data_IF_817999903493
#
_entry.id   IF_817999903493
#
_cell.length_a   1.000
_cell.length_b   1.000
_cell.length_c   1.000
_cell.angle_alpha   90.00
_cell.angle_beta   90.00
_cell.angle_gamma   90.00
#
_symmetry.space_group_name_H-M   'P 1'
#
loop_
_entity.id
_entity.type
_entity.pdbx_description
1 polymer ?
#
# COMPACT_ATOMS: atom_id res chain seq x y z
N UNK A 1 38.65 -4.90 2.05
CA UNK A 1 37.73 -5.63 1.53
C UNK A 1 36.60 -5.14 1.91
N UNK A 2 35.42 -5.32 0.95
CA UNK A 2 34.31 -4.73 1.09
C UNK A 2 33.41 -5.78 1.96
N UNK A 3 32.96 -5.11 3.02
CA UNK A 3 32.16 -6.12 4.16
C UNK A 3 30.68 -6.24 3.36
N UNK A 4 30.53 -7.42 2.85
CA UNK A 4 28.99 -7.67 2.49
C UNK A 4 28.34 -8.60 4.08
N UNK A 5 27.55 -8.43 4.85
CA UNK A 5 26.82 -8.90 5.60
C UNK A 5 26.38 -10.09 4.81
N UNK A 6 25.22 -11.23 5.90
CA UNK A 6 24.68 -12.04 5.23
C UNK A 6 23.07 -11.49 4.95
N UNK A 7 22.46 -11.50 4.17
CA UNK A 7 21.18 -11.34 4.26
C UNK A 7 20.14 -12.48 3.43
N UNK A 8 19.05 -12.23 4.24
CA UNK A 8 17.73 -13.06 3.72
C UNK A 8 16.58 -12.31 3.30
N UNK A 9 16.09 -12.57 2.04
CA UNK A 9 15.19 -12.12 1.15
C UNK A 9 14.22 -12.89 1.25
N UNK A 10 12.90 -12.62 1.72
CA UNK A 10 11.63 -13.14 1.90
C UNK A 10 10.87 -12.97 0.69
N UNK A 11 10.15 -13.78 -0.26
CA UNK A 11 9.04 -13.60 -1.32
C UNK A 11 8.00 -14.26 -1.05
N UNK A 12 7.10 -13.90 -0.74
CA UNK A 12 5.86 -14.40 -0.37
C UNK A 12 5.22 -15.16 -1.93
N UNK A 13 4.52 -16.15 -2.36
CA UNK A 13 4.00 -16.22 -3.43
C UNK A 13 2.49 -16.99 -3.62
N UNK A 14 1.59 -16.75 -4.19
CA UNK A 14 0.43 -17.73 -4.91
C UNK A 14 0.07 -17.41 -6.11
N UNK A 15 0.17 -18.10 -6.59
CA UNK A 15 -0.15 -17.72 -8.30
C UNK A 15 0.11 -16.95 -8.96
N UNK A 16 1.65 -16.78 -9.49
CA UNK A 16 2.09 -15.52 -9.87
C UNK A 16 2.74 -16.11 -11.42
N UNK A 17 2.13 -17.10 -12.34
CA UNK A 17 2.96 -17.59 -13.61
C UNK A 17 3.04 -16.65 -14.16
N UNK A 18 2.32 -15.62 -14.03
CA UNK A 18 2.58 -14.31 -15.39
C UNK A 18 3.90 -13.56 -15.12
N UNK A 19 3.95 -13.53 -14.08
CA UNK A 19 4.85 -12.40 -13.40
C UNK A 19 6.42 -13.26 -12.79
N UNK A 20 6.59 -14.21 -12.35
CA UNK A 20 7.70 -14.83 -11.29
C UNK A 20 8.76 -14.54 -11.77
N UNK A 21 8.87 -15.22 -13.70
CA UNK A 21 10.17 -15.56 -14.28
C UNK A 21 10.71 -13.52 -14.32
N UNK A 22 9.88 -13.03 -15.06
CA UNK A 22 10.18 -11.79 -15.09
C UNK A 22 10.67 -11.00 -13.91
N UNK A 23 10.18 -11.25 -12.69
CA UNK A 23 10.83 -10.79 -11.49
C UNK A 23 12.06 -11.33 -11.12
N UNK A 24 12.13 -12.83 -11.15
CA UNK A 24 13.45 -13.21 -11.08
C UNK A 24 14.68 -13.33 -11.50
N UNK A 25 14.37 -12.90 -13.42
CA UNK A 25 15.39 -12.16 -13.64
C UNK A 25 16.19 -10.91 -13.60
N UNK A 26 15.32 -9.71 -12.60
CA UNK A 26 15.93 -8.85 -12.29
C UNK A 26 16.56 -9.14 -10.78
N UNK A 27 15.67 -10.05 -10.08
CA UNK A 27 16.33 -10.07 -8.41
C UNK A 27 17.60 -11.05 -8.36
N UNK A 28 18.03 -11.41 -9.47
CA UNK A 28 19.10 -12.78 -9.79
C UNK A 28 19.70 -11.63 -10.53
N UNK A 29 19.72 -10.55 -10.91
CA UNK A 29 20.72 -9.89 -11.64
C UNK A 29 21.07 -8.46 -10.17
N UNK A 30 20.59 -8.67 -9.62
CA UNK A 30 20.81 -7.65 -8.30
C UNK A 30 22.11 -7.76 -8.04
N UNK A 31 23.41 -6.67 -8.42
CA UNK A 31 24.93 -6.68 -7.00
C UNK A 31 25.55 -7.28 -5.80
N UNK A 32 25.00 -8.19 -5.63
CA UNK A 32 25.25 -8.85 -4.60
C UNK A 32 25.90 -10.20 -4.33
N UNK A 33 27.11 -10.37 -3.61
CA UNK A 33 27.55 -11.87 -3.87
C UNK A 33 26.37 -12.61 -3.35
N UNK A 34 26.36 -13.83 -4.72
CA UNK A 34 25.28 -14.72 -3.77
C UNK A 34 25.35 -15.64 -2.84
N UNK A 35 27.22 -15.93 -2.82
CA UNK A 35 27.48 -16.57 -0.61
C UNK A 35 27.03 -15.89 0.78
N UNK A 36 26.33 -14.66 -0.27
CA UNK A 36 25.59 -13.84 1.13
C UNK A 36 24.67 -13.53 1.46
N UNK A 37 23.51 -14.38 0.21
CA UNK A 37 22.27 -14.23 0.68
C UNK A 37 21.76 -15.76 0.51
N UNK A 38 20.32 -15.20 0.96
CA UNK A 38 19.48 -16.94 0.86
C UNK A 38 18.23 -16.41 0.48
N UNK A 39 17.35 -16.95 -0.44
CA UNK A 39 16.18 -16.59 -1.54
C UNK A 39 15.11 -17.41 -0.58
N UNK A 40 14.09 -17.23 0.36
CA UNK A 40 13.26 -18.46 0.53
C UNK A 40 11.64 -17.78 0.13
N UNK A 41 11.56 -18.31 -0.81
CA UNK A 41 10.17 -18.31 -1.29
C UNK A 41 8.79 -19.27 -0.56
N UNK A 42 8.12 -18.00 -0.07
CA UNK A 42 6.85 -18.62 0.62
C UNK A 42 5.44 -19.18 -0.18
N UNK A 43 5.43 -20.39 -0.67
CA UNK A 43 4.49 -20.63 -1.86
C UNK A 43 3.08 -20.87 -0.61
N UNK A 44 2.28 -19.78 -0.97
CA UNK A 44 0.95 -19.81 -0.31
C UNK A 44 0.07 -21.13 -1.18
N UNK A 45 0.31 -22.05 -1.32
CA UNK A 45 -0.11 -22.84 -2.37
C UNK A 45 -1.05 -23.15 -3.48
N UNK A 46 0.19 -22.67 -4.26
CA UNK A 46 -0.43 -21.93 -5.90
C UNK A 46 -0.73 -23.23 -6.51
N UNK A 47 -1.82 -23.40 -7.68
CA UNK A 47 -2.12 -23.68 -8.12
C UNK A 47 -2.17 -23.78 -9.79
N UNK A 48 -1.20 -22.93 -10.02
CA UNK A 48 -1.08 -22.64 -11.28
C UNK A 48 0.73 -23.21 -11.89
N UNK A 49 1.49 -22.58 -12.65
CA UNK A 49 2.43 -23.05 -13.13
C UNK A 49 3.82 -22.23 -12.18
N UNK A 50 3.35 -21.59 -11.35
CA UNK A 50 4.65 -20.70 -10.33
C UNK A 50 5.65 -21.64 -9.69
N UNK A 51 4.65 -22.84 -8.93
CA UNK A 51 6.12 -23.41 -8.53
C UNK A 51 6.82 -24.25 -9.51
N UNK A 52 6.53 -25.04 -10.63
CA UNK A 52 7.30 -25.66 -11.59
C UNK A 52 8.32 -24.80 -11.84
N UNK A 53 8.14 -23.30 -12.09
CA UNK A 53 9.07 -21.99 -12.33
C UNK A 53 9.90 -21.81 -11.32
N UNK A 54 9.44 -21.90 -9.95
CA UNK A 54 10.39 -21.76 -9.38
C UNK A 54 11.82 -23.13 -8.95
N UNK A 55 11.21 -24.38 -9.34
CA UNK A 55 11.69 -25.46 -9.53
C UNK A 55 13.14 -25.50 -9.95
N UNK A 56 12.79 -24.82 -11.78
CA UNK A 56 13.68 -24.58 -12.35
C UNK A 56 14.44 -23.46 -12.46
N UNK A 57 14.38 -22.87 -11.61
CA UNK A 57 15.45 -22.04 -11.16
C UNK A 57 15.81 -22.35 -9.91
N UNK A 58 15.26 -22.92 -9.35
CA UNK A 58 16.66 -23.86 -7.92
C UNK A 58 17.19 -24.69 -8.52
N UNK A 59 17.55 -25.38 -9.70
CA UNK A 59 18.50 -25.83 -10.37
C UNK A 59 19.49 -25.32 -10.91
N UNK A 60 19.28 -23.97 -11.32
CA UNK A 60 20.28 -23.26 -11.38
C UNK A 60 21.11 -22.20 -10.48
N UNK A 61 20.08 -22.26 -9.30
CA UNK A 61 20.51 -21.49 -8.07
C UNK A 61 20.09 -21.98 -6.93
N UNK A 62 20.68 -22.71 -6.00
CA UNK A 62 21.12 -23.85 -5.19
C UNK A 62 20.54 -23.53 -3.91
N UNK A 63 20.57 -21.62 -3.87
CA UNK A 63 20.63 -20.91 -2.73
C UNK A 63 18.77 -20.60 -2.55
N UNK A 64 18.03 -20.89 -3.52
CA UNK A 64 16.71 -20.24 -3.69
C UNK A 64 16.25 -21.57 -2.30
N UNK A 65 15.52 -20.99 -1.16
CA UNK A 65 14.77 -22.30 -0.63
C UNK A 65 13.35 -22.10 -0.51
N UNK A 66 12.46 -23.05 -1.33
CA UNK A 66 11.16 -23.36 -1.56
C UNK A 66 10.63 -23.79 -0.43
N UNK A 67 9.74 -22.83 0.47
CA UNK A 67 8.80 -23.63 1.35
C UNK A 67 7.44 -23.58 0.90
N UNK A 68 6.96 -24.71 0.52
CA UNK A 68 5.55 -24.60 0.77
C UNK A 68 4.76 -25.08 1.52
N UNK A 69 3.19 -23.87 1.30
CA UNK A 69 2.30 -23.85 2.52
C UNK A 69 0.90 -23.82 2.48
N UNK A 70 0.94 -25.33 2.81
CA UNK A 70 -0.59 -25.43 1.68
C UNK A 70 -1.83 -24.70 2.55
N UNK A 71 -2.73 -23.91 2.14
CA UNK A 71 -3.75 -23.50 2.83
C UNK A 71 -3.36 -22.43 3.59
N UNK A 72 -2.67 -21.68 2.98
CA UNK A 72 -1.88 -20.28 3.99
C UNK A 72 -3.28 -19.14 3.43
N UNK A 73 -3.54 -18.86 4.92
CA UNK A 73 -4.74 -17.73 4.96
C UNK A 73 -4.00 -16.52 4.30
N UNK A 74 -2.68 -15.79 4.84
CA UNK A 74 -2.45 -14.81 4.45
C UNK A 74 -1.13 -14.67 4.05
N UNK A 75 -0.39 -13.40 2.90
CA UNK A 75 0.83 -13.16 2.60
C UNK A 75 1.66 -12.99 4.40
N UNK A 76 0.80 -12.28 5.08
CA UNK A 76 1.48 -12.41 6.37
C UNK A 76 1.87 -13.46 7.05
N UNK A 77 0.81 -14.68 7.02
CA UNK A 77 1.37 -16.05 7.52
C UNK A 77 2.65 -16.47 6.27
N UNK A 78 2.31 -16.42 5.65
CA UNK A 78 3.44 -16.83 4.72
C UNK A 78 5.04 -16.58 4.86
N UNK A 79 4.93 -14.89 5.26
CA UNK A 79 6.14 -14.16 5.84
C UNK A 79 6.68 -14.82 7.27
N UNK A 80 6.12 -15.14 8.03
CA UNK A 80 5.88 -15.29 9.67
C UNK A 80 6.75 -17.02 9.14
N UNK A 81 6.32 -17.60 8.54
CA UNK A 81 6.68 -19.50 8.45
C UNK A 81 8.29 -18.96 7.81
N UNK A 82 8.11 -18.20 6.90
CA UNK A 82 9.95 -17.69 6.55
C UNK A 82 10.96 -17.03 7.63
N UNK A 83 10.45 -16.40 8.07
CA UNK A 83 11.32 -15.39 9.10
C UNK A 83 11.55 -16.03 10.36
N UNK A 84 10.86 -17.60 10.12
CA UNK A 84 11.50 -18.40 11.16
C UNK A 84 12.72 -19.22 11.09
N UNK A 85 12.92 -19.32 9.20
CA UNK A 85 14.73 -19.95 8.83
C UNK A 85 15.37 -18.47 8.78
N UNK A 86 15.31 -17.51 8.45
CA UNK A 86 16.19 -16.57 8.18
C UNK A 86 17.48 -16.57 9.22
N UNK A 87 18.49 -16.64 7.97
CA UNK A 87 20.11 -16.36 8.99
C UNK A 87 20.57 -15.03 8.57
N UNK A 88 19.92 -14.33 7.64
CA UNK A 88 20.55 -12.69 7.49
C UNK A 88 20.44 -12.04 8.76
N UNK A 89 21.21 -11.00 8.77
CA UNK A 89 21.61 -10.32 9.59
C UNK A 89 20.33 -8.68 9.23
N UNK A 90 20.20 -8.68 8.31
CA UNK A 90 19.16 -7.87 7.76
C UNK A 90 18.29 -8.36 6.57
N UNK A 91 16.73 -8.50 6.73
CA UNK A 91 15.57 -9.15 6.13
C UNK A 91 15.25 -8.56 5.02
N UNK A 92 15.34 -8.99 3.74
CA UNK A 92 14.93 -8.15 2.56
C UNK A 92 13.22 -8.29 2.50
N UNK A 93 12.22 -7.71 1.69
CA UNK A 93 11.14 -8.08 1.12
C UNK A 93 10.42 -7.54 0.24
N UNK A 94 10.32 -8.74 -0.66
CA UNK A 94 10.10 -8.12 -2.63
C UNK A 94 8.80 -9.01 -2.68
N UNK A 95 7.86 -9.22 -3.84
CA UNK A 95 6.97 -9.78 -4.18
C UNK A 95 7.46 -10.29 -5.52
N UNK A 96 6.77 -11.65 -5.83
CA UNK A 96 7.13 -12.22 -6.72
C UNK A 96 6.40 -11.36 -8.27
N UNK A 97 6.36 -10.50 -8.03
CA UNK A 97 5.83 -9.41 -9.45
C UNK A 97 6.46 -7.85 -8.97
N UNK A 98 7.80 -8.08 -8.64
CA UNK A 98 8.76 -6.84 -8.04
C UNK A 98 9.93 -6.87 -9.25
N UNK A 99 10.45 -6.21 -9.75
CA UNK A 99 11.87 -6.17 -10.05
C UNK A 99 12.91 -4.82 -9.25
N UNK A 100 13.76 -5.61 -8.82
CA UNK A 100 14.19 -4.43 -7.74
C UNK A 100 15.56 -3.68 -8.67
N UNK A 101 15.90 -2.94 -8.56
CA UNK A 101 16.91 -2.47 -9.27
C UNK A 101 18.43 -3.05 -8.45
N UNK A 102 19.49 -2.74 -9.78
CA UNK A 102 20.97 -3.41 -9.66
C UNK A 102 21.25 -3.65 -8.17
N UNK A 103 21.26 -2.42 -7.99
CA UNK A 103 22.05 -1.88 -6.42
C UNK A 103 20.90 -2.13 -5.28
N UNK A 104 20.21 -2.69 -5.78
CA UNK A 104 18.99 -2.35 -4.36
C UNK A 104 19.30 -3.05 -3.18
N UNK A 105 20.11 -3.66 -2.84
CA UNK A 105 20.74 -4.51 -1.55
C UNK A 105 21.49 -3.40 -1.36
N UNK A 106 22.80 -2.89 -1.70
CA UNK A 106 23.97 -2.22 -1.48
C UNK A 106 23.67 -0.25 -0.81
N UNK A 107 22.66 -0.31 -1.92
CA UNK A 107 21.68 1.17 -1.36
C UNK A 107 21.26 1.26 0.12
N UNK A 108 20.11 0.14 0.03
CA UNK A 108 19.76 -0.17 1.64
C UNK A 108 20.69 -0.10 2.54
N UNK A 109 21.67 -1.17 2.50
CA UNK A 109 22.61 -1.35 3.46
C UNK A 109 23.39 -0.09 4.21
N UNK A 110 23.63 0.84 3.12
CA UNK A 110 24.72 1.55 3.13
C UNK A 110 23.73 2.88 4.33
N UNK A 111 22.33 2.78 4.49
CA UNK A 111 21.95 3.71 5.41
C UNK A 111 21.75 2.78 6.55
N UNK A 112 21.57 1.69 6.42
CA UNK A 112 21.40 0.64 8.21
C UNK A 112 23.06 1.34 9.00
N UNK A 113 24.16 1.19 8.16
CA UNK A 113 25.64 1.63 8.34
C UNK A 113 25.51 3.03 8.99
N UNK A 114 24.28 4.18 8.71
CA UNK A 114 24.37 5.62 8.99
C UNK A 114 24.11 5.31 10.56
N UNK A 115 23.44 4.66 10.83
CA UNK A 115 22.31 4.83 12.31
C UNK A 115 21.65 3.34 12.68
N UNK A 116 22.20 2.91 14.07
CA UNK A 116 21.90 1.63 14.81
C UNK A 116 20.38 1.58 14.84
N UNK A 117 19.97 2.82 14.98
CA UNK A 117 18.54 3.27 15.46
C UNK A 117 17.53 3.38 13.60
N UNK A 118 18.00 2.45 12.92
CA UNK A 118 17.20 2.51 11.77
C UNK A 118 16.50 1.13 12.04
N UNK A 119 15.42 0.69 12.01
CA UNK A 119 14.64 -0.91 11.72
C UNK A 119 14.80 -1.24 10.40
N UNK A 120 14.40 -0.16 9.72
CA UNK A 120 13.72 -0.33 8.05
C UNK A 120 14.04 0.58 7.79
N UNK A 121 14.49 0.02 6.27
CA UNK A 121 15.11 1.09 4.80
C UNK A 121 13.93 0.78 3.63
N UNK A 122 13.39 1.53 3.31
CA UNK A 122 12.71 1.16 2.41
C UNK A 122 12.87 2.17 0.84
N UNK A 123 12.54 1.78 -0.31
CA UNK A 123 12.54 2.50 -1.49
C UNK A 123 11.41 2.80 -1.87
N UNK A 124 11.82 3.74 -3.40
CA UNK A 124 10.81 3.83 -4.17
C UNK A 124 10.16 2.93 -5.16
N UNK A 125 8.78 2.61 -5.44
CA UNK A 125 7.69 1.99 -5.62
C UNK A 125 7.64 2.40 -7.34
N UNK A 126 8.10 1.92 -8.60
CA UNK A 126 7.35 2.48 -9.71
C UNK A 126 6.93 1.28 -10.72
N UNK A 127 5.64 1.64 -11.60
CA UNK A 127 5.04 0.82 -12.13
C UNK A 127 6.09 -0.31 -13.35
N UNK A 128 5.88 -0.95 -13.03
CA UNK A 128 6.36 -2.24 -14.88
C UNK A 128 5.07 -2.33 -15.51
N UNK A 129 5.01 -2.40 -16.37
CA UNK A 129 3.47 -2.46 -17.61
C UNK A 129 4.24 -4.29 -17.98
N UNK A 130 3.65 -5.16 -17.73
CA UNK A 130 3.82 -6.67 -18.23
C UNK A 130 3.34 -6.60 -19.89
N UNK A 131 2.63 -6.07 -19.94
CA UNK A 131 1.37 -5.47 -21.49
C UNK A 131 1.21 -4.30 -21.49
N UNK A 132 2.20 -3.64 -23.04
CA UNK A 132 2.13 -2.52 -23.01
C UNK A 132 0.16 -1.50 -23.21
N UNK A 133 0.01 -2.75 -23.54
CA UNK A 133 -1.60 -2.44 -23.85
C UNK A 133 -2.43 -3.09 -23.09
N UNK A 134 -2.19 -3.08 -21.97
CA UNK A 134 -3.29 -3.50 -20.74
C UNK A 134 -3.83 -1.79 -20.40
N UNK A 135 -5.01 -1.57 -20.20
CA UNK A 135 -5.24 -0.32 -19.96
C UNK A 135 -5.24 0.19 -18.31
N UNK A 136 -5.13 -1.46 -17.34
CA UNK A 136 -5.40 -1.22 -15.78
C UNK A 136 -4.13 -0.92 -15.66
N UNK A 137 -2.86 -1.41 -16.44
CA UNK A 137 -1.52 -1.41 -15.97
C UNK A 137 -1.18 0.04 -16.48
N UNK A 138 -1.50 0.47 -17.42
CA UNK A 138 -1.62 1.89 -17.90
C UNK A 138 -2.17 2.79 -16.57
N UNK A 139 -3.67 2.90 -16.17
CA UNK A 139 -3.92 3.23 -15.06
C UNK A 139 -3.29 3.55 -13.95
N UNK A 140 -2.71 2.11 -13.54
CA UNK A 140 -1.85 1.64 -12.37
C UNK A 140 -0.49 3.03 -12.45
N UNK A 141 0.31 2.64 -13.50
CA UNK A 141 0.99 4.07 -13.96
C UNK A 141 0.99 5.09 -13.53
N UNK A 142 -0.18 5.69 -14.53
CA UNK A 142 -0.67 6.66 -14.13
C UNK A 142 -0.99 7.92 -12.56
N UNK A 143 -1.55 6.61 -12.28
CA UNK A 143 -1.58 6.96 -10.77
C UNK A 143 -0.90 6.83 -9.95
N UNK A 144 0.06 6.66 -10.22
CA UNK A 144 1.57 6.33 -9.39
C UNK A 144 1.37 4.79 -8.33
N UNK A 145 0.73 3.87 -8.63
CA UNK A 145 0.07 3.09 -7.47
C UNK A 145 1.41 2.55 -6.51
N UNK A 146 1.26 2.40 -6.00
CA UNK A 146 2.58 2.14 -4.69
C UNK A 146 3.45 3.27 -4.79
N UNK A 147 3.62 3.92 -5.14
CA UNK A 147 4.63 4.89 -5.21
C UNK A 147 4.56 5.43 -3.92
N UNK A 148 6.02 5.82 -3.12
CA UNK A 148 6.24 6.22 -1.56
C UNK A 148 6.09 7.92 -1.57
N UNK A 149 6.92 8.18 -2.37
CA UNK A 149 7.21 9.89 -2.42
C UNK A 149 6.22 10.83 -2.73
N UNK A 150 5.18 10.91 -3.59
CA UNK A 150 3.78 10.82 -3.49
C UNK A 150 2.84 11.07 -2.81
N UNK A 151 2.47 9.93 -2.25
CA UNK A 151 2.17 9.70 -1.04
C UNK A 151 2.52 10.48 0.20
N UNK A 152 3.70 10.71 0.55
CA UNK A 152 4.22 10.99 1.94
C UNK A 152 5.00 12.46 1.38
N UNK A 153 4.77 13.15 0.13
CA UNK A 153 5.63 14.48 0.13
C UNK A 153 7.14 14.63 0.12
N UNK A 154 7.98 12.87 0.28
CA UNK A 154 8.86 12.88 -0.26
C UNK A 154 9.58 13.56 -1.40
N UNK A 155 10.70 14.66 -1.71
CA UNK A 155 11.35 14.79 -2.62
C UNK A 155 12.93 14.34 -2.64
N UNK A 156 13.34 14.04 -1.65
CA UNK A 156 14.26 13.62 -1.70
C UNK A 156 14.50 12.19 -0.47
N UNK A 157 15.42 11.27 -0.24
CA UNK A 157 15.72 10.46 0.93
C UNK A 157 15.38 11.45 2.08
N UNK A 158 14.86 10.46 3.38
CA UNK A 158 15.10 10.97 4.57
C UNK A 158 13.86 9.89 5.71
N UNK A 159 14.53 10.36 7.30
CA UNK A 159 13.55 9.86 7.73
C UNK A 159 12.02 9.92 8.10
N UNK A 160 11.10 8.59 8.19
CA UNK A 160 9.78 8.96 8.59
C UNK A 160 9.76 9.70 9.83
N UNK A 161 8.66 10.26 9.96
CA UNK A 161 8.42 10.89 11.07
C UNK A 161 8.19 10.11 12.32
N UNK A 162 7.89 10.40 13.95
CA UNK A 162 7.62 9.58 15.23
C UNK A 162 6.53 9.25 14.71
N UNK A 163 6.56 7.97 15.20
CA UNK A 163 4.48 7.61 15.61
C UNK A 163 4.27 8.15 17.23
N UNK A 164 3.02 8.96 16.62
CA UNK A 164 2.08 9.61 17.50
C UNK A 164 2.49 8.53 18.87
N UNK A 165 2.25 9.39 20.62
CA UNK A 165 2.35 8.59 21.60
C UNK A 165 0.22 8.35 21.36
N UNK A 166 0.02 9.38 21.03
CA UNK A 166 -1.61 9.13 21.37
C UNK A 166 -2.09 9.61 19.82
N UNK A 167 -2.06 8.59 18.67
CA UNK A 167 -2.17 8.63 17.39
C UNK A 167 -3.80 9.36 17.15
N UNK A 168 -4.30 9.61 16.19
CA UNK A 168 -5.09 10.34 15.77
C UNK A 168 -6.17 9.03 14.54
N UNK A 169 -6.81 8.70 14.20
CA UNK A 169 -7.12 7.93 13.24
C UNK A 169 -6.62 8.15 11.70
N UNK A 170 -6.47 9.47 11.65
CA UNK A 170 -5.61 9.48 10.12
C UNK A 170 -4.28 9.05 9.90
N UNK A 171 -3.60 9.15 11.47
CA UNK A 171 -2.33 8.36 11.93
C UNK A 171 -1.93 6.72 11.58
N UNK A 172 -3.11 6.14 11.91
CA UNK A 172 -3.00 4.43 11.99
C UNK A 172 -3.84 4.33 10.65
N UNK A 173 -4.69 4.66 10.07
CA UNK A 173 -4.87 4.36 8.29
C UNK A 173 -5.57 5.75 7.47
N UNK A 174 -4.59 6.28 6.69
CA UNK A 174 -5.13 7.22 5.68
C UNK A 174 -3.43 7.77 5.39
N UNK A 175 -3.85 9.17 5.04
CA UNK A 175 -2.45 10.22 4.35
C UNK A 175 -0.98 10.24 5.09
N UNK A 176 -1.21 10.04 6.72
CA UNK A 176 -0.79 10.47 7.78
C UNK A 176 0.00 9.01 8.39
N UNK A 177 -0.43 7.50 7.68
CA UNK A 177 -0.39 6.45 7.94
C UNK A 177 1.51 5.59 7.52
N UNK A 178 2.41 6.34 7.75
CA UNK A 178 3.81 6.02 6.99
C UNK A 178 4.10 4.56 7.68
N UNK A 179 4.36 4.29 6.66
CA UNK A 179 4.60 2.42 6.24
C UNK A 179 5.39 2.02 5.29
N UNK A 180 6.03 1.34 4.73
CA UNK A 180 6.73 0.88 3.95
C UNK A 180 6.04 -0.50 3.37
N UNK A 181 5.27 -0.57 2.23
CA UNK A 181 4.94 -2.00 1.63
C UNK A 181 6.22 -3.00 1.52
N UNK A 182 6.16 -4.26 1.95
CA UNK A 182 6.86 -5.87 1.54
C UNK A 182 7.26 -5.92 0.40
N UNK A 183 6.46 -5.03 -0.50
CA UNK A 183 7.14 -4.86 -2.16
C UNK A 183 8.95 -4.54 -2.21
N UNK A 184 9.18 -3.62 -1.41
CA UNK A 184 10.83 -2.75 -1.09
C UNK A 184 10.96 -2.62 0.10
N UNK A 185 11.38 -3.29 0.76
CA UNK A 185 11.75 -3.03 2.41
C UNK A 185 12.42 -3.84 3.07
N UNK A 186 13.58 -3.22 3.40
CA UNK A 186 14.54 -4.17 4.49
C UNK A 186 14.42 -3.43 5.58
N UNK A 187 14.77 -4.75 6.84
CA UNK A 187 14.49 -4.95 8.38
C UNK A 187 15.54 -5.14 9.05
N UNK A 188 16.62 -4.52 10.06
CA UNK A 188 17.39 -5.27 10.54
C UNK A 188 16.72 -6.19 11.31
N UNK A 189 17.48 -7.09 11.24
CA UNK A 189 16.93 -8.51 12.35
C UNK A 189 16.72 -8.57 13.89
N UNK A 190 18.12 -7.61 14.35
CA UNK A 190 17.95 -7.73 15.84
C UNK A 190 17.07 -6.23 16.07
N UNK A 191 16.75 -5.39 15.17
CA UNK A 191 15.56 -4.81 15.17
C UNK A 191 13.84 -5.30 15.73
N UNK A 192 13.94 -6.46 14.36
CA UNK A 192 13.00 -6.98 14.42
C UNK A 192 12.68 -8.08 15.71
N UNK A 193 13.93 -9.14 16.22
CA UNK A 193 13.99 -9.98 17.22
C UNK A 193 13.92 -9.03 18.52
N UNK A 194 14.48 -7.45 18.84
CA UNK A 194 13.83 -7.23 20.25
C UNK A 194 12.65 -6.72 20.25
N UNK A 195 12.20 -6.70 19.51
CA UNK A 195 10.50 -6.21 19.54
C UNK A 195 9.43 -7.79 19.66
N UNK A 196 10.13 -8.85 19.07
CA UNK A 196 9.29 -9.99 18.69
C UNK A 196 8.45 -10.00 17.63
N UNK A 197 9.22 -9.10 16.58
CA UNK A 197 7.80 -8.71 15.74
C UNK A 197 7.55 -9.59 14.64
N UNK A 198 6.62 -9.22 14.31
CA UNK A 198 5.92 -10.70 13.24
C UNK A 198 4.41 -10.13 12.40
N UNK A 199 4.35 -10.49 11.18
CA UNK A 199 2.97 -9.99 10.80
C UNK A 199 1.97 -9.88 11.20
N UNK A 200 0.96 -9.57 10.82
CA UNK A 200 -0.09 -9.98 11.77
C UNK A 200 -0.96 -10.72 10.54
N UNK A 201 -1.44 -11.80 10.76
CA UNK A 201 -2.37 -12.66 9.87
C UNK A 201 -4.09 -11.78 9.25
N UNK A 202 -3.66 -11.12 8.51
CA UNK A 202 -4.44 -10.12 7.92
C UNK A 202 -4.21 -10.04 6.53
N UNK A 203 -5.59 -9.88 5.57
CA UNK A 203 -5.63 -10.45 3.99
C UNK A 203 -4.05 -9.48 3.53
N UNK A 204 -4.62 -7.92 3.93
CA UNK A 204 -3.61 -6.94 4.14
C UNK A 204 -3.80 -6.23 4.96
N UNK A 205 -2.26 -5.62 5.00
CA UNK A 205 -2.16 -4.22 6.15
C UNK A 205 -1.04 -4.62 6.87
N UNK A 206 -0.69 -5.88 6.83
CA UNK A 206 0.09 -6.52 7.66
C UNK A 206 1.94 -5.89 7.75
N UNK A 207 1.75 -4.75 6.82
CA UNK A 207 3.07 -4.18 6.09
C UNK A 207 2.68 -2.71 6.95
N UNK A 208 1.86 -2.33 6.98
CA UNK A 208 1.83 -0.89 7.74
C UNK A 208 1.67 -1.46 9.50
N UNK A 209 0.60 -2.70 10.06
CA UNK A 209 0.90 -3.18 11.10
C UNK A 209 2.69 -3.43 11.80
N UNK A 210 3.60 -4.13 10.72
CA UNK A 210 4.75 -4.52 11.15
C UNK A 210 5.14 -2.82 11.48
N UNK A 211 5.09 -2.12 10.67
CA UNK A 211 5.85 -0.84 10.83
C UNK A 211 5.40 0.24 11.71
N UNK A 212 3.60 -0.31 12.41
CA UNK A 212 3.84 0.46 13.97
C UNK A 212 4.23 -0.09 15.06
N UNK A 213 4.51 -1.66 14.75
CA UNK A 213 5.24 -2.26 15.96
C UNK A 213 6.41 -1.83 16.19
N UNK A 214 7.04 -1.65 15.11
CA UNK A 214 8.55 -0.51 15.45
C UNK A 214 8.40 0.47 15.79
N UNK A 215 7.95 1.41 14.86
CA UNK A 215 7.73 2.71 14.93
C UNK A 215 7.25 3.67 16.12
N UNK A 216 6.42 2.50 17.26
CA UNK A 216 6.07 2.88 18.60
C UNK A 216 6.49 2.90 19.41
N UNK A 217 7.64 1.54 19.01
CA UNK A 217 8.77 1.25 20.28
C UNK A 217 10.02 2.29 20.07
N UNK A 218 9.89 3.33 19.34
CA UNK A 218 11.04 4.57 18.60
C UNK A 218 12.40 3.99 17.96
N UNK A 219 11.77 2.80 17.24
CA UNK A 219 12.70 2.63 15.73
C UNK A 219 12.63 3.40 14.77
N UNK A 220 13.54 3.87 14.46
CA UNK A 220 13.57 4.68 12.75
C UNK A 220 13.51 4.19 11.65
N UNK A 221 12.44 4.44 10.92
CA UNK A 221 12.14 4.12 9.04
C UNK A 221 13.13 5.09 8.30
N UNK A 222 13.72 4.63 7.07
CA UNK A 222 14.49 5.74 6.43
C UNK A 222 13.91 5.25 4.90
N UNK A 223 13.36 6.24 4.21
CA UNK A 223 13.03 6.18 2.83
C UNK A 223 14.22 6.37 2.09
N UNK A 224 14.85 5.54 0.90
CA UNK A 224 15.89 5.49 0.38
C UNK A 224 15.13 5.37 -1.34
N UNK A 225 14.98 6.42 -1.77
CA UNK A 225 14.36 6.78 -3.34
C UNK A 225 15.12 5.89 -3.99
N UNK A 226 16.70 5.98 -3.94
CA UNK A 226 17.51 5.15 -5.16
C UNK A 226 17.21 4.10 -5.13
N UNK A 227 16.88 2.95 -3.93
CA UNK A 227 16.38 1.68 -3.49
C UNK A 227 15.30 1.33 -4.71
N UNK A 228 15.19 1.24 -5.81
CA UNK A 228 13.79 1.20 -6.82
C UNK A 228 13.44 0.00 -7.08
N UNK A 229 12.30 -0.29 -7.02
CA UNK A 229 11.91 -1.82 -7.33
C UNK A 229 10.74 -1.28 -8.45
N UNK A 230 10.43 -2.18 -9.85
CA UNK A 230 9.42 -1.63 -10.11
C UNK A 230 8.35 -2.78 -10.44
N UNK A 231 7.36 -2.45 -10.16
CA UNK A 231 6.05 -3.25 -9.43
C UNK A 231 5.01 -3.76 -10.96
N UNK A 232 4.77 -5.02 -11.21
CA UNK A 232 4.15 -5.08 -12.06
C UNK A 232 2.53 -5.75 -11.51
N UNK A 233 1.96 -4.65 -11.93
CA UNK A 233 0.12 -4.84 -11.40
C UNK A 233 -0.81 -5.83 -12.13
N UNK A 234 -1.76 -5.81 -11.09
CA UNK A 234 -2.83 -6.60 -11.71
C UNK A 234 -3.20 -6.24 -13.03
N UNK A 235 -3.45 -7.24 -14.19
CA UNK A 235 -4.16 -6.74 -15.58
C UNK A 235 -5.53 -6.39 -15.38
N UNK A 236 -6.50 -7.26 -14.59
CA UNK A 236 -7.50 -6.99 -14.52
C UNK A 236 -8.17 -6.33 -13.60
N UNK A 237 -9.55 -5.28 -13.65
CA UNK A 237 -9.82 -4.66 -13.23
C UNK A 237 -10.76 -5.25 -11.98
N UNK A 238 -11.02 -6.00 -12.59
CA UNK A 238 -12.16 -6.84 -10.93
C UNK A 238 -11.47 -7.36 -10.04
N UNK A 239 -10.22 -7.92 -10.58
CA UNK A 239 -9.10 -8.10 -9.50
C UNK A 239 -8.79 -6.79 -8.67
N UNK A 240 -8.06 -5.94 -9.11
CA UNK A 240 -8.12 -4.60 -8.96
C UNK A 240 -9.09 -4.28 -8.24
N UNK A 241 -10.24 -4.19 -8.31
CA UNK A 241 -11.14 -3.69 -7.10
C UNK A 241 -11.10 -4.32 -6.23
N UNK A 242 -11.38 -6.22 -5.89
CA UNK A 242 -10.83 -7.05 -4.74
C UNK A 242 -9.47 -5.97 -4.11
N UNK A 243 -8.87 -5.78 -4.39
CA UNK A 243 -7.37 -5.20 -3.74
C UNK A 243 -7.76 -4.25 -3.34
N UNK A 244 -8.59 -3.11 -4.18
CA UNK A 244 -8.99 -1.81 -2.95
C UNK A 244 -9.84 -1.98 -2.01
N UNK A 245 -11.25 -3.06 -2.16
CA UNK A 245 -11.76 -3.63 -0.96
C UNK A 245 -10.88 -3.81 0.15
N UNK A 246 -10.05 -5.30 0.30
CA UNK A 246 -9.02 -5.41 0.87
C UNK A 246 -8.09 -4.50 1.78
N UNK A 247 -7.68 -3.53 1.21
CA UNK A 247 -6.84 -1.82 1.43
C UNK A 247 -8.30 -1.46 2.37
N UNK A 248 -9.16 -1.03 2.12
CA UNK A 248 -9.97 0.01 2.75
C UNK A 248 -10.59 -0.96 4.19
N UNK A 249 -10.52 -2.04 4.28
CA UNK A 249 -10.85 -3.24 5.01
C UNK A 249 -9.68 -3.04 6.50
N UNK A 250 -8.44 -3.35 5.98
CA UNK A 250 -7.02 -3.14 6.69
C UNK A 250 -7.50 -2.22 7.84
N UNK A 251 -8.17 -0.89 7.83
CA UNK A 251 -7.89 0.45 7.95
C UNK A 251 -8.76 0.28 9.61
N UNK A 252 -9.96 -0.72 9.61
CA UNK A 252 -10.60 -0.92 10.70
C UNK A 252 -9.84 -1.84 11.60
N UNK A 253 -9.07 -2.92 11.13
CA UNK A 253 -8.35 -3.93 12.12
C UNK A 253 -7.32 -2.77 12.63
N UNK A 254 -6.25 -2.31 12.03
CA UNK A 254 -5.61 -1.38 12.45
C UNK A 254 -5.73 -0.16 13.58
N UNK A 255 -7.34 0.34 13.33
CA UNK A 255 -7.72 1.11 14.14
C UNK A 255 -8.16 0.51 15.55
N UNK A 256 -8.50 -0.20 15.42
CA UNK A 256 -9.27 -1.78 16.59
C UNK A 256 -7.81 -1.78 17.51
N UNK A 257 -6.69 -1.91 16.80
CA UNK A 257 -5.31 -2.23 17.45
C UNK A 257 -5.05 -1.34 17.98
N UNK A 258 -4.67 -0.09 17.29
CA UNK A 258 -3.88 0.87 17.70
C UNK A 258 -4.69 2.20 18.71
N UNK A 259 -5.95 2.57 18.49
CA UNK A 259 -6.29 4.03 18.66
C UNK A 259 -6.95 3.38 19.93
N UNK A 260 -6.77 4.05 21.19
CA UNK A 260 -6.77 3.54 22.21
C UNK A 260 -8.62 4.76 22.75
N UNK A 261 -8.07 5.45 22.27
CA UNK A 261 -9.64 6.38 22.48
C UNK A 261 -10.40 6.15 21.41
N UNK A 262 -11.67 6.34 21.79
CA UNK A 262 -12.92 6.34 20.88
C UNK A 262 -12.75 7.98 20.14
N UNK A 263 -12.85 8.17 18.59
CA UNK A 263 -12.67 9.40 18.08
C UNK A 263 -12.88 9.77 16.82
N UNK A 264 -13.77 10.30 16.34
CA UNK A 264 -13.78 10.57 15.05
C UNK A 264 -13.08 11.37 14.12
N UNK A 265 -12.38 11.09 13.67
CA UNK A 265 -11.50 12.63 12.48
C UNK A 265 -12.06 12.70 11.42
N UNK A 266 -12.52 14.03 10.95
CA UNK A 266 -13.40 15.00 9.84
C UNK A 266 -11.73 15.48 8.97
N UNK A 267 -11.87 15.28 8.37
CA UNK A 267 -10.34 15.42 7.40
C UNK A 267 -11.16 16.71 6.06
N UNK A 268 -10.59 17.33 5.71
CA UNK A 268 -11.21 18.40 4.60
C UNK A 268 -10.58 18.30 3.70
N UNK A 269 -10.45 17.24 2.62
CA UNK A 269 -9.63 16.95 1.59
C UNK A 269 -9.11 18.27 0.80
N UNK A 270 -10.79 18.75 0.46
CA UNK A 270 -11.01 19.95 -0.66
C UNK A 270 -10.02 21.56 0.12
N UNK A 271 -9.79 21.42 1.37
CA UNK A 271 -8.81 22.60 1.57
C UNK A 271 -7.32 22.86 1.54
N UNK A 272 -6.16 23.41 1.28
CA UNK A 272 -4.90 23.30 1.67
C UNK A 272 -5.05 23.04 3.23
N UNK A 273 -3.82 22.25 2.74
CA UNK A 273 -3.66 21.53 3.65
C UNK A 273 -3.91 19.83 4.63
N UNK A 274 -5.42 20.18 4.30
CA UNK A 274 -6.15 18.91 4.96
C UNK A 274 -6.68 19.06 6.23
N UNK A 275 -6.87 20.22 6.52
CA UNK A 275 -7.03 20.51 7.95
C UNK A 275 -8.28 19.36 8.56
N UNK A 276 -8.11 18.92 9.50
CA UNK A 276 -8.92 17.93 10.40
C UNK A 276 -9.36 18.27 11.68
N UNK A 277 -10.41 18.01 12.29
CA UNK A 277 -11.32 18.05 13.59
C UNK A 277 -11.17 16.58 14.22
N UNK A 278 -10.83 16.65 15.47
CA UNK A 278 -11.42 15.38 15.46
C UNK A 278 -11.79 15.63 16.93
N UNK A 279 -13.07 14.58 16.92
CA UNK A 279 -14.43 14.53 17.69
C UNK A 279 -14.15 13.93 19.04
N UNK A 280 -14.29 13.93 20.01
CA UNK A 280 -15.03 12.54 21.04
C UNK A 280 -16.06 11.74 20.67
N UNK A 281 -16.44 10.78 20.20
CA UNK A 281 -17.52 10.30 19.66
C UNK A 281 -17.13 8.74 19.90
N UNK A 282 -18.51 7.97 19.91
CA UNK A 282 -18.71 6.31 20.44
C UNK A 282 -18.25 5.17 19.51
N UNK A 283 -17.73 6.24 18.48
CA UNK A 283 -17.42 5.65 16.73
C UNK A 283 -15.72 5.63 16.70
N UNK A 284 -15.40 4.69 16.47
CA UNK A 284 -13.51 5.13 16.03
C UNK A 284 -13.71 5.58 14.42
N UNK A 285 -12.71 5.72 13.86
CA UNK A 285 -12.85 6.04 13.01
C UNK A 285 -12.22 7.56 12.25
N UNK A 286 -12.10 7.72 11.02
CA UNK A 286 -12.21 8.90 10.15
C UNK A 286 -12.86 8.95 8.79
N UNK A 287 -13.16 10.29 8.35
CA UNK A 287 -13.84 10.42 7.47
C UNK A 287 -13.68 11.82 6.68
N UNK A 288 -12.75 11.44 5.17
CA UNK A 288 -12.56 12.20 4.38
C UNK A 288 -13.06 12.87 3.69
N UNK A 289 -13.39 14.42 3.90
CA UNK A 289 -14.52 15.09 3.14
C UNK A 289 -13.79 15.33 1.70
N UNK A 290 -13.44 14.74 0.73
CA UNK A 290 -13.15 14.98 -0.28
C UNK A 290 -13.77 15.28 -1.46
N UNK A 291 -13.38 15.91 -2.67
CA UNK A 291 -14.36 16.34 -4.20
C UNK A 291 -14.77 15.27 -4.20
N UNK A 292 -14.64 13.60 -3.95
CA UNK A 292 -15.45 12.91 -4.61
C UNK A 292 -16.70 12.40 -3.79
N UNK A 293 -16.84 12.79 -2.22
CA UNK A 293 -18.08 12.99 -1.28
C UNK A 293 -18.76 14.40 -1.44
N UNK A 294 -17.70 15.57 -1.99
CA UNK A 294 -19.07 16.84 -2.01
C UNK A 294 -19.69 16.49 -3.58
N UNK A 295 -19.31 16.08 -4.59
CA UNK A 295 -19.81 16.17 -5.76
C UNK A 295 -21.20 15.20 -5.49
N UNK A 296 -20.99 13.84 -4.89
CA UNK A 296 -22.47 13.20 -4.39
C UNK A 296 -23.35 13.43 -3.40
N UNK A 297 -22.37 14.27 -2.67
CA UNK A 297 -23.22 14.75 -1.25
C UNK A 297 -24.59 16.00 -1.84
N UNK A 298 -24.12 16.97 -2.93
CA UNK A 298 -24.64 17.98 -3.48
C UNK A 298 -25.12 17.65 -4.84
N UNK A 299 -25.16 16.28 -5.31
CA UNK A 299 -25.81 15.66 -6.38
C UNK A 299 -27.00 15.16 -5.57
N UNK A 300 -26.87 14.56 -4.78
CA UNK A 300 -28.33 14.23 -3.70
C UNK A 300 -29.16 14.93 -4.00
N UNK A 301 -28.49 15.99 -3.09
CA UNK A 301 -29.25 17.64 -2.75
C UNK A 301 -29.78 17.59 -3.81
N UNK A 302 -29.35 18.12 -4.43
CA UNK A 302 -29.56 18.78 -6.06
C UNK A 302 -31.06 17.64 -6.48
N UNK A 303 -30.97 16.16 -6.68
CA UNK A 303 -32.24 15.43 -7.49
C UNK A 303 -32.92 15.60 -6.52
N UNK A 304 -32.75 15.67 -5.03
CA UNK A 304 -34.10 15.95 -4.16
C UNK A 304 -34.68 17.48 -4.57
N UNK A 305 -33.80 18.38 -4.73
CA UNK A 305 -34.38 19.58 -4.59
C UNK A 305 -35.00 19.75 -6.26
N UNK A 306 -34.70 18.84 -7.21
CA UNK A 306 -35.78 18.98 -8.62
C UNK A 306 -36.83 18.19 -8.35
N UNK A 307 -36.73 17.34 -7.02
CA UNK A 307 -38.47 16.57 -6.66
C UNK A 307 -39.01 17.34 -6.24
N UNK A 308 -38.40 18.00 -5.33
CA UNK A 308 -39.46 19.44 -4.30
C UNK A 308 -39.98 20.25 -5.49
N UNK A 309 -40.59 20.31 -6.22
CA UNK A 309 -41.78 20.83 -7.59
C UNK A 309 -41.95 22.39 -6.94
N UNK A 310 -41.50 23.29 -5.83
CA UNK A 310 -41.82 24.41 -5.35
C UNK A 310 -41.12 25.22 -5.72
N UNK A 311 -41.82 26.59 -6.73
CA UNK A 311 -40.86 27.63 -7.12
C UNK A 311 -40.09 28.31 -5.98
N UNK A 312 -40.09 28.31 -4.87
CA UNK A 312 -39.23 28.67 -3.70
C UNK A 312 -37.67 27.55 -3.81
N UNK A 313 -37.86 26.44 -4.64
CA UNK A 313 -36.50 25.48 -4.50
C UNK A 313 -35.82 26.09 -5.80
N UNK A 314 -36.23 26.62 -6.72
CA UNK A 314 -35.27 26.84 -8.38
C UNK A 314 -33.87 27.55 -7.81
N UNK A 315 -33.72 28.35 -6.95
CA UNK A 315 -32.41 28.99 -6.67
C UNK A 315 -31.23 28.14 -6.22
N UNK A 316 -32.36 27.47 -4.91
CA UNK A 316 -31.08 25.90 -4.03
C UNK A 316 -30.72 25.22 -5.58
N UNK A 317 -31.65 25.28 -6.30
CA UNK A 317 -31.55 23.61 -7.03
C UNK A 317 -30.37 23.98 -7.96
N UNK A 318 -30.50 25.07 -8.75
CA UNK A 318 -29.16 25.96 -9.34
C UNK A 318 -27.93 25.90 -8.62
N UNK A 319 -28.02 26.55 -7.38
CA UNK A 319 -26.52 26.17 -6.77
C UNK A 319 -25.97 24.87 -6.44
N UNK A 320 -27.04 23.88 -6.22
CA UNK A 320 -26.38 22.50 -5.95
C UNK A 320 -26.23 21.77 -7.34
N UNK A 321 -26.53 22.30 -8.33
CA UNK A 321 -25.82 21.77 -9.30
C UNK A 321 -24.38 22.37 -9.87
N UNK A 322 -24.99 23.89 -9.96
CA UNK A 322 -23.47 24.32 -9.83
C UNK A 322 -22.41 23.61 -9.06
N UNK A 323 -22.83 23.33 -7.21
CA UNK A 323 -21.46 22.93 -6.64
C UNK A 323 -21.15 21.51 -7.36
N UNK A 324 -22.12 20.35 -7.76
CA UNK A 324 -22.27 19.69 -7.97
C UNK A 324 -20.82 19.02 -9.20
N UNK A 325 -20.91 20.05 -10.31
CA UNK A 325 -20.02 20.10 -11.47
C UNK A 325 -19.01 20.78 -10.79
N UNK A 326 -18.76 21.89 -9.73
CA UNK A 326 -17.56 22.26 -9.68
C UNK A 326 -17.05 21.21 -8.85
N UNK A 327 -17.46 20.40 -7.79
CA UNK A 327 -16.52 19.14 -7.09
C UNK A 327 -16.38 17.73 -8.49
N UNK A 328 -17.00 17.61 -9.20
CA UNK A 328 -17.11 16.80 -10.10
C UNK A 328 -15.66 17.07 -11.47
N UNK A 329 -15.65 18.30 -11.41
CA UNK A 329 -14.61 18.97 -12.43
C UNK A 329 -13.57 19.25 -11.33
N UNK A 330 -13.30 19.24 -10.32
CA UNK A 330 -12.06 19.46 -9.35
C UNK A 330 -11.61 17.41 -8.97
N UNK A 331 -12.66 16.59 -8.87
CA UNK A 331 -12.54 15.39 -8.84
C UNK A 331 -11.37 14.82 -10.29
N UNK A 332 -12.15 15.07 -11.23
CA UNK A 332 -11.18 14.65 -12.66
C UNK A 332 -10.16 15.65 -12.35
N UNK A 333 -9.94 16.25 -12.47
CA UNK A 333 -8.79 17.47 -12.62
C UNK A 333 -7.55 17.25 -11.75
N UNK A 334 -7.84 16.98 -10.34
CA UNK A 334 -6.92 16.22 -9.62
C UNK A 334 -6.34 14.69 -9.46
N UNK A 335 -7.57 14.13 -9.89
CA UNK A 335 -6.82 12.84 -10.47
C UNK A 335 -6.70 12.17 -12.02
N UNK A 336 -7.30 12.90 -12.70
CA UNK A 336 -6.72 12.04 -14.09
C UNK A 336 -6.26 13.23 -14.93
N UNK A 337 -6.53 14.94 -14.24
CA UNK A 337 -5.99 16.03 -15.11
C UNK A 337 -6.70 16.38 -16.36
N UNK A 338 -6.79 17.03 -17.14
CA UNK A 338 -7.68 17.86 -18.12
C UNK A 338 -7.13 17.56 -19.56
N UNK A 339 -6.36 16.79 -19.86
CA UNK A 339 -5.62 16.52 -21.31
C UNK A 339 -6.24 15.60 -21.45
N UNK A 340 -6.93 15.60 -22.84
CA UNK A 340 -7.71 14.86 -23.36
C UNK A 340 -6.63 13.47 -24.35
N UNK A 341 -6.95 12.65 -23.40
CA UNK A 341 -6.59 11.42 -23.57
C UNK A 341 -7.53 10.18 -24.00
N UNK A 342 -7.13 9.70 -25.11
CA UNK A 342 -7.79 8.98 -25.82
C UNK A 342 -8.92 7.68 -24.77
N UNK A 343 -7.71 7.00 -23.69
CA UNK A 343 -8.31 6.39 -22.27
C UNK A 343 -9.41 7.26 -21.05
N UNK A 344 -9.49 8.69 -21.18
CA UNK A 344 -9.89 9.61 -20.36
C UNK A 344 -11.21 9.11 -19.49
N UNK A 345 -12.45 9.07 -20.19
CA UNK A 345 -13.39 8.32 -19.83
C UNK A 345 -13.51 6.74 -18.77
N UNK A 346 -12.63 6.19 -19.79
CA UNK A 346 -12.16 4.48 -19.27
C UNK A 346 -11.38 4.90 -17.50
N UNK A 347 -10.42 5.92 -18.02
CA UNK A 347 -10.08 6.21 -16.40
C UNK A 347 -10.54 7.06 -15.45
N UNK A 348 -11.16 7.73 -16.02
CA UNK A 348 -12.59 7.89 -15.05
C UNK A 348 -13.10 7.20 -14.27
N UNK A 349 -13.89 6.55 -15.01
CA UNK A 349 -14.79 4.88 -14.62
C UNK A 349 -13.91 3.96 -14.24
N UNK A 350 -12.66 3.96 -14.21
CA UNK A 350 -12.00 3.02 -13.00
C UNK A 350 -11.78 3.64 -11.78
N UNK A 351 -11.21 5.43 -11.99
CA UNK A 351 -11.43 6.05 -10.75
C UNK A 351 -12.32 5.81 -9.82
N UNK A 352 -13.57 6.36 -10.34
CA UNK A 352 -14.32 5.86 -9.93
C UNK A 352 -15.05 4.52 -8.94
N UNK A 353 -14.91 3.81 -9.76
CA UNK A 353 -14.92 2.03 -8.91
C UNK A 353 -14.27 1.67 -8.61
N UNK A 354 -12.66 2.40 -8.05
CA UNK A 354 -11.83 2.05 -7.15
C UNK A 354 -11.86 2.98 -5.75
N UNK A 355 -12.62 3.71 -6.17
CA UNK A 355 -12.96 5.04 -4.84
C UNK A 355 -14.20 3.93 -4.29
N UNK A 356 -15.06 3.61 -4.64
CA UNK A 356 -16.01 2.86 -4.35
C UNK A 356 -15.88 1.82 -3.29
N UNK A 357 -14.94 0.78 -4.32
CA UNK A 357 -14.52 -0.39 -3.80
C UNK A 357 -13.60 -0.09 -2.58
N UNK A 358 -12.67 0.79 -2.53
CA UNK A 358 -12.02 1.31 -1.12
C UNK A 358 -13.07 1.68 0.11
N UNK A 359 -13.98 2.68 -0.15
CA UNK A 359 -15.22 2.61 0.85
C UNK A 359 -15.44 1.29 1.21
N UNK A 360 -16.27 0.58 0.49
CA UNK A 360 -16.93 -0.46 0.46
C UNK A 360 -16.16 -1.47 1.72
N UNK A 361 -14.82 -1.60 1.54
CA UNK A 361 -13.83 -1.93 2.39
C UNK A 361 -13.69 -1.70 3.63
N UNK A 362 -13.52 -0.29 3.84
CA UNK A 362 -13.69 0.43 4.96
C UNK A 362 -14.83 0.60 5.78
N UNK A 363 -16.20 0.28 4.81
CA UNK A 363 -17.17 -0.22 6.24
C UNK A 363 -17.47 -1.35 6.21
N UNK A 364 -17.09 -2.44 5.75
CA UNK A 364 -17.34 -3.84 5.80
C UNK A 364 -17.46 -4.38 7.04
N UNK A 365 -16.11 -3.86 7.74
CA UNK A 365 -16.17 -4.32 9.31
C UNK A 365 -16.50 -3.58 10.48
N UNK A 366 -17.69 -2.69 9.90
CA UNK A 366 -18.24 -1.44 11.10
C UNK A 366 -19.38 -2.43 12.24
N UNK A 367 -20.04 -3.21 11.59
CA UNK A 367 -20.66 -3.98 12.38
C UNK A 367 -19.68 -4.50 13.63
N UNK A 368 -18.81 -5.29 13.29
CA UNK A 368 -17.86 -6.24 13.75
C UNK A 368 -16.96 -5.05 14.95
N UNK A 369 -16.30 -3.96 14.60
CA UNK A 369 -15.63 -2.91 15.51
C UNK A 369 -15.84 -1.69 16.15
N UNK A 370 -17.58 -1.60 15.20
CA UNK A 370 -17.70 -0.11 15.87
C UNK A 370 -16.59 1.25 14.89
N UNK A 371 -16.54 0.77 13.51
CA UNK A 371 -15.44 1.60 13.63
C UNK A 371 -15.66 2.08 12.26
N UNK A 372 -15.37 3.31 11.35
CA UNK A 372 -16.41 4.38 10.30
C UNK A 372 -14.83 4.61 9.48
N UNK A 373 -14.46 4.22 8.31
CA UNK A 373 -13.21 4.25 7.42
C UNK A 373 -14.38 4.74 6.04
N UNK A 374 -13.85 5.98 5.91
CA UNK A 374 -14.70 6.79 4.78
C UNK A 374 -13.35 7.50 3.79
N UNK A 375 -12.58 7.47 2.93
CA UNK A 375 -11.72 7.37 2.44
C UNK A 375 -11.98 7.12 0.39
N UNK A 376 -11.85 8.30 -0.21
CA UNK A 376 -11.15 7.45 -1.45
C UNK A 376 -10.19 6.85 -1.56
N UNK A 377 -10.20 5.81 -2.53
CA UNK A 377 -8.41 5.42 -2.55
C UNK A 377 -7.77 6.45 -3.54
N UNK A 378 -6.17 6.78 -3.16
CA UNK A 378 -5.55 7.69 -3.79
C UNK A 378 -5.07 8.00 -4.48
#
# INVERSE_FOLDING_TARGET
MEYYPFISVIVPIKNFERTIEKSFQYLFNVDYPHERWEIIIADGGSTDKTVDIIKEWQKKYPFIKLMEIPNCPSPGYARNKALRSVKGDFIFFTDADCAPCKDWVKIMLSHFKRDSQIAAVGGEVYTLKVDPDNLVEAWCQHFRFNMVSPRYGFIKEGYFPEFPKDPLPSDIGGHKAYFFGTCNVAYRKAAMDSIGAKFWDLPTGEDMDLSFQHRSKGWKFYFAPDAKVDHMHRADLKVLRKVWVTYGQAHAGLLNKYLKNSRLEIIFQFLKKSPSISLPFPVKGFIYLGNFHLMHIFGFIFIISLICREQACLFPTIIFMLLTGYFAYQYIKWNIGMEPKKEFLTWCKMKYLTNLSFIQGGLKDFKKYKIICVEPSF
#
